data_IF_675736038364
#
_entry.id   IF_675736038364
#
_cell.length_a   1.000
_cell.length_b   1.000
_cell.length_c   1.000
_cell.angle_alpha   90.00
_cell.angle_beta   90.00
_cell.angle_gamma   90.00
#
_symmetry.space_group_name_H-M   'P 1'
#
loop_
_entity.id
_entity.type
_entity.pdbx_description
1 polymer ?
#
# COMPACT_ATOMS: atom_id res chain seq x y z
N UNK A 1 -4.74 10.62 23.36
CA UNK A 1 -6.47 10.95 23.05
C UNK A 1 -6.01 12.11 22.46
N UNK A 2 -5.37 12.50 21.57
CA UNK A 2 -4.99 13.34 20.36
C UNK A 2 -5.71 12.65 18.81
N UNK A 3 -5.56 11.85 18.76
CA UNK A 3 -5.77 10.67 17.81
C UNK A 3 -6.86 10.44 17.23
N UNK A 4 -8.11 10.79 17.75
CA UNK A 4 -10.00 10.41 17.64
C UNK A 4 -9.94 11.69 16.73
N UNK A 5 -9.38 12.62 17.20
CA UNK A 5 -9.48 14.04 16.56
C UNK A 5 -9.17 14.28 15.00
N UNK A 6 -7.45 14.13 14.71
CA UNK A 6 -7.64 14.04 13.00
C UNK A 6 -7.30 12.50 12.46
N UNK A 7 -7.81 11.82 13.04
CA UNK A 7 -8.60 10.63 12.26
C UNK A 7 -10.14 10.73 11.34
N UNK A 8 -10.59 11.05 12.67
CA UNK A 8 -11.99 11.95 11.99
C UNK A 8 -12.19 13.27 11.34
N UNK A 9 -10.80 14.33 11.33
CA UNK A 9 -10.86 15.27 10.65
C UNK A 9 -10.39 14.80 8.79
N UNK A 10 -9.74 13.55 8.92
CA UNK A 10 -9.03 12.91 7.93
C UNK A 10 -10.05 12.39 6.81
N UNK A 11 -11.28 11.61 8.07
CA UNK A 11 -12.31 11.14 7.43
C UNK A 11 -13.59 11.76 6.57
N UNK A 12 -13.69 12.71 7.42
CA UNK A 12 -14.39 14.08 7.37
C UNK A 12 -14.47 14.87 6.10
N UNK A 13 -12.99 14.74 5.62
CA UNK A 13 -12.59 15.70 4.64
C UNK A 13 -12.54 14.95 3.47
N UNK A 14 -12.26 13.33 3.31
CA UNK A 14 -12.26 12.77 2.31
C UNK A 14 -13.72 12.24 1.90
N UNK A 15 -14.90 12.09 2.84
CA UNK A 15 -15.92 11.85 2.73
C UNK A 15 -16.65 13.18 1.85
N UNK A 16 -15.80 14.46 2.35
CA UNK A 16 -16.70 15.64 1.71
C UNK A 16 -16.43 15.96 0.12
N UNK A 17 -14.97 15.72 0.02
CA UNK A 17 -14.10 15.90 -1.12
C UNK A 17 -15.05 14.62 -2.13
N UNK A 18 -15.13 13.62 -1.72
CA UNK A 18 -15.87 12.39 -2.49
C UNK A 18 -17.53 12.57 -2.75
N UNK A 19 -18.27 13.11 -1.34
CA UNK A 19 -19.42 13.80 -2.05
C UNK A 19 -19.68 14.86 -2.71
N UNK A 20 -19.23 15.65 -2.90
CA UNK A 20 -19.17 16.67 -3.81
C UNK A 20 -18.02 16.02 -5.67
N UNK A 21 -17.27 15.24 -5.21
CA UNK A 21 -16.95 15.09 -6.69
C UNK A 21 -18.10 14.15 -7.10
N UNK A 22 -18.58 12.83 -6.54
CA UNK A 22 -19.35 12.13 -7.46
C UNK A 22 -20.30 12.85 -7.99
N UNK A 23 -21.24 13.70 -7.49
CA UNK A 23 -21.79 14.69 -7.69
C UNK A 23 -21.47 16.03 -8.89
N UNK A 24 -20.37 15.89 -9.24
CA UNK A 24 -20.35 16.67 -10.50
C UNK A 24 -19.97 18.09 -9.59
N UNK A 25 -19.23 18.56 -8.45
CA UNK A 25 -18.64 19.39 -8.03
C UNK A 25 -20.09 20.02 -7.23
N UNK A 26 -20.02 21.19 -6.61
CA UNK A 26 -20.68 22.26 -5.59
C UNK A 26 -22.11 22.53 -6.44
N UNK A 27 -22.37 22.86 -7.99
CA UNK A 27 -22.83 22.99 -8.32
C UNK A 27 -23.89 21.66 -9.38
N UNK A 28 -23.15 20.78 -9.41
CA UNK A 28 -23.13 19.41 -9.83
C UNK A 28 -24.64 18.93 -8.66
N UNK A 29 -24.22 19.24 -7.76
CA UNK A 29 -24.67 18.83 -6.34
C UNK A 29 -25.84 19.30 -6.13
N UNK A 30 -25.87 20.72 -6.56
CA UNK A 30 -27.27 21.49 -6.02
C UNK A 30 -28.60 20.67 -7.27
N UNK A 31 -28.01 20.34 -8.77
CA UNK A 31 -28.82 20.11 -9.62
C UNK A 31 -28.96 18.41 -9.13
N UNK A 32 -28.34 18.22 -8.60
CA UNK A 32 -28.60 16.60 -8.56
C UNK A 32 -29.60 16.39 -7.45
N UNK A 33 -29.68 17.57 -6.22
CA UNK A 33 -30.64 17.55 -5.02
C UNK A 33 -31.84 18.01 -5.80
N UNK A 34 -32.04 19.00 -6.72
CA UNK A 34 -33.36 19.31 -7.57
C UNK A 34 -33.76 18.19 -8.07
N UNK A 35 -33.38 16.99 -8.77
CA UNK A 35 -33.43 16.05 -9.47
C UNK A 35 -33.67 14.85 -8.78
N UNK A 36 -33.57 15.03 -7.13
CA UNK A 36 -33.37 13.63 -6.45
C UNK A 36 -32.46 12.03 -7.14
N UNK A 37 -31.05 12.61 -7.79
CA UNK A 37 -30.22 11.52 -7.38
C UNK A 37 -28.70 12.01 -6.89
N UNK A 38 -28.90 12.84 -6.34
CA UNK A 38 -27.57 12.36 -5.06
C UNK A 38 -26.66 11.62 -4.74
N UNK A 39 -25.63 11.43 -5.01
CA UNK A 39 -24.74 10.56 -4.60
C UNK A 39 -24.09 10.31 -3.59
N UNK A 40 -24.12 9.04 -2.85
CA UNK A 40 -23.74 8.94 -1.45
C UNK A 40 -22.32 8.36 -1.30
N UNK A 41 -21.55 8.81 -1.11
CA UNK A 41 -20.14 7.90 -1.51
C UNK A 41 -20.33 7.04 -0.51
N UNK A 42 -19.93 5.95 -1.16
CA UNK A 42 -19.11 4.65 -0.37
C UNK A 42 -17.91 4.44 0.07
N UNK A 43 -17.42 4.19 0.89
CA UNK A 43 -15.84 4.38 1.15
C UNK A 43 -15.40 3.03 0.64
N UNK A 44 -15.84 1.73 0.14
CA UNK A 44 -15.60 0.52 -0.71
C UNK A 44 -15.69 0.62 -2.03
N UNK A 45 -16.27 1.37 -2.82
CA UNK A 45 -16.45 1.28 -4.15
C UNK A 45 -15.21 1.93 -4.76
N UNK A 46 -15.25 1.17 -5.90
CA UNK A 46 -13.85 1.60 -6.68
C UNK A 46 -13.68 3.26 -7.18
N UNK A 47 -15.24 3.97 -6.87
CA UNK A 47 -15.04 5.52 -7.13
C UNK A 47 -14.74 6.13 -5.81
N UNK A 48 -14.52 5.61 -4.76
CA UNK A 48 -14.01 6.60 -4.07
C UNK A 48 -12.58 6.48 -3.31
N UNK A 49 -12.07 7.87 -3.78
CA UNK A 49 -10.68 8.38 -3.47
C UNK A 49 -9.95 8.52 -2.26
N UNK A 50 -8.70 8.18 -2.18
CA UNK A 50 -8.45 8.82 -0.93
C UNK A 50 -7.72 10.51 -1.01
N UNK A 51 -7.21 11.36 -0.27
CA UNK A 51 -7.28 12.25 0.30
C UNK A 51 -5.71 12.42 -1.15
N UNK A 52 -4.70 11.77 -0.66
CA UNK A 52 -3.61 11.49 -2.08
C UNK A 52 -4.26 11.21 -3.23
N UNK A 53 -5.63 10.54 -3.82
CA UNK A 53 -6.24 10.20 -5.03
C UNK A 53 -6.76 11.34 -5.33
N UNK A 54 -6.95 12.55 -4.36
CA UNK A 54 -7.23 13.69 -5.09
C UNK A 54 -6.20 14.73 -5.46
N UNK A 55 -5.04 14.49 -4.81
CA UNK A 55 -4.09 15.79 -5.15
C UNK A 55 -3.17 15.15 -6.57
N UNK A 56 -3.99 13.90 -7.16
CA UNK A 56 -3.25 13.22 -8.62
C UNK A 56 -4.29 12.35 -9.14
N UNK A 57 -5.26 12.93 -9.88
CA UNK A 57 -5.97 12.32 -10.31
C UNK A 57 -6.18 11.25 -11.81
N UNK A 58 -4.56 11.57 -12.12
CA UNK A 58 -4.35 10.45 -13.14
C UNK A 58 -4.05 9.00 -13.02
N UNK A 59 -4.97 8.36 -14.14
CA UNK A 59 -5.24 6.71 -14.15
C UNK A 59 -4.93 5.66 -15.13
N UNK A 60 -4.18 6.43 -16.06
CA UNK A 60 -3.40 6.08 -17.29
C UNK A 60 -2.23 6.13 -17.19
N UNK A 61 -1.35 4.79 -17.07
CA UNK A 61 -0.04 4.77 -17.55
C UNK A 61 0.44 5.36 -19.17
N UNK A 62 1.61 6.31 -19.32
CA UNK A 62 1.67 7.23 -20.35
C UNK A 62 2.14 6.28 -21.50
N UNK A 63 1.67 6.14 -22.62
CA UNK A 63 1.21 5.50 -23.66
C UNK A 63 2.83 5.11 -24.18
N UNK A 64 3.79 6.46 -24.07
CA UNK A 64 4.51 6.55 -25.17
C UNK A 64 5.97 5.94 -24.29
N UNK A 65 5.37 5.37 -22.88
CA UNK A 65 6.49 4.81 -21.82
C UNK A 65 6.26 3.25 -21.43
N UNK A 66 6.26 2.55 -22.54
CA UNK A 66 6.30 1.42 -22.90
C UNK A 66 7.39 -0.26 -22.46
N UNK A 67 7.42 -1.20 -21.77
CA UNK A 67 8.16 -2.30 -21.64
C UNK A 67 9.24 -2.15 -22.82
N UNK A 68 10.68 -1.71 -21.72
CA UNK A 68 11.81 -1.99 -22.67
C UNK A 68 12.34 0.29 -22.10
N UNK A 69 11.44 0.45 -22.39
CA UNK A 69 12.19 1.97 -21.83
C UNK A 69 12.68 1.73 -20.24
N UNK A 70 13.80 2.81 -20.00
CA UNK A 70 14.24 2.76 -19.03
C UNK A 70 12.97 3.27 -17.94
N UNK A 71 12.35 3.97 -18.30
CA UNK A 71 11.39 4.44 -17.76
C UNK A 71 10.25 3.92 -16.84
N UNK A 72 9.57 2.93 -17.62
CA UNK A 72 8.91 2.38 -17.52
C UNK A 72 8.46 1.50 -16.11
N UNK A 73 9.64 1.53 -15.37
CA UNK A 73 9.25 0.62 -14.30
C UNK A 73 9.01 1.65 -12.57
N UNK A 74 10.20 2.89 -13.53
CA UNK A 74 9.96 3.91 -12.55
C UNK A 74 8.57 4.35 -12.67
N UNK A 75 8.00 4.94 -13.35
CA UNK A 75 6.64 5.61 -14.01
C UNK A 75 5.71 4.51 -13.45
N UNK A 76 5.46 3.58 -13.39
CA UNK A 76 4.67 2.12 -13.33
C UNK A 76 4.81 2.19 -11.48
N UNK A 77 6.13 2.46 -10.91
CA UNK A 77 6.28 2.63 -9.67
C UNK A 77 5.85 3.52 -9.01
N UNK A 78 5.87 4.86 -9.32
CA UNK A 78 4.95 5.85 -8.67
C UNK A 78 3.69 6.05 -9.00
N UNK A 79 2.90 5.74 -10.37
CA UNK A 79 1.82 5.21 -10.47
C UNK A 79 1.13 4.06 -9.24
N UNK A 80 1.89 3.42 -9.03
CA UNK A 80 1.74 2.09 -8.11
C UNK A 80 1.36 2.89 -6.45
N UNK A 81 2.62 3.57 -6.22
CA UNK A 81 2.71 4.05 -5.00
C UNK A 81 1.70 5.01 -5.04
N UNK A 82 0.90 6.17 -6.02
CA UNK A 82 -0.80 6.90 -6.01
C UNK A 82 -1.37 5.70 -5.21
N UNK A 83 -1.56 4.68 -6.08
CA UNK A 83 -2.92 3.98 -6.29
C UNK A 83 -3.24 3.27 -4.77
N UNK A 84 -1.92 2.96 -4.34
CA UNK A 84 -2.02 1.83 -2.89
C UNK A 84 -2.38 2.60 -1.70
N UNK A 85 -2.60 4.31 -1.53
CA UNK A 85 -3.19 4.92 -1.14
C UNK A 85 -4.62 5.04 -0.91
N UNK A 86 -5.72 4.37 -1.86
CA UNK A 86 -7.28 3.95 -2.56
C UNK A 86 -7.40 2.86 -0.94
N UNK A 87 -8.85 2.40 -1.49
CA UNK A 87 -9.38 1.45 -0.85
C UNK A 87 -8.95 0.10 -2.61
N UNK A 88 -8.89 -1.39 -1.80
CA UNK A 88 -9.10 -2.23 -2.49
C UNK A 88 -9.99 -2.09 -4.02
N UNK A 89 -11.08 -1.91 -4.31
CA UNK A 89 -11.77 -1.87 -5.06
C UNK A 89 -11.31 -0.76 -6.55
N UNK A 90 -10.94 0.13 -6.17
CA UNK A 90 -10.33 1.38 -6.72
C UNK A 90 -8.92 0.55 -7.54
N UNK A 91 -8.29 0.24 -6.44
CA UNK A 91 -6.88 -0.33 -7.24
C UNK A 91 -7.27 -1.86 -7.94
N UNK A 92 -8.10 -2.38 -7.61
CA UNK A 92 -8.30 -3.56 -8.27
C UNK A 92 -9.37 -3.42 -9.72
N UNK A 93 -10.06 -1.89 -10.12
CA UNK A 93 -10.44 -1.47 -10.95
C UNK A 93 -9.12 -0.95 -12.14
N UNK A 94 -8.65 -0.25 -11.40
CA UNK A 94 -7.42 0.75 -12.09
C UNK A 94 -6.23 -0.07 -12.80
N UNK A 95 -6.12 -1.21 -11.78
CA UNK A 95 -5.01 -2.48 -12.36
C UNK A 95 -5.59 -3.19 -13.54
N UNK A 96 -6.62 -4.00 -13.47
CA UNK A 96 -7.47 -4.65 -14.39
C UNK A 96 -8.04 -3.80 -15.88
N UNK A 97 -8.55 -2.79 -15.24
CA UNK A 97 -9.36 -1.92 -16.40
C UNK A 97 -8.43 -1.22 -17.02
N UNK A 98 -7.46 0.00 -16.37
CA UNK A 98 -6.76 1.04 -16.99
C UNK A 98 -5.33 0.51 -17.43
N UNK A 99 -4.70 -0.41 -16.10
CA UNK A 99 -3.58 -0.66 -16.60
C UNK A 99 -3.29 -2.41 -17.57
N UNK A 100 -4.46 -3.03 -17.41
CA UNK A 100 -4.91 -4.30 -18.04
C UNK A 100 -3.64 -5.25 -17.67
N UNK A 101 -3.52 -5.20 -16.40
CA UNK A 101 -2.48 -5.55 -15.89
C UNK A 101 -3.56 -6.98 -14.60
N UNK A 102 -2.85 -8.25 -14.22
CA UNK A 102 -3.40 -9.00 -13.31
C UNK A 102 -3.33 -8.47 -11.82
N UNK A 103 -4.45 -8.86 -10.78
CA UNK A 103 -4.81 -7.99 -9.61
C UNK A 103 -4.15 -9.29 -9.04
N UNK A 104 -3.41 -9.30 -7.77
CA UNK A 104 -2.86 -10.12 -7.20
C UNK A 104 -3.11 -10.32 -5.74
N UNK A 105 -3.50 -8.80 -5.34
CA UNK A 105 -4.31 -8.93 -3.75
C UNK A 105 -3.73 -7.46 -3.59
N UNK A 106 -4.83 -6.67 -2.82
CA UNK A 106 -4.87 -5.83 -2.09
C UNK A 106 -5.09 -5.94 -0.24
N UNK A 107 -3.55 -6.48 0.68
CA UNK A 107 -3.83 -7.00 2.37
C UNK A 107 -3.32 -5.90 2.99
N UNK A 108 -3.60 -5.82 4.63
CA UNK A 108 -3.52 -5.53 5.61
C UNK A 108 -2.55 -6.17 6.26
N UNK A 109 -1.14 -6.28 6.62
CA UNK A 109 -0.75 -6.42 7.66
C UNK A 109 -0.62 -6.62 8.98
N UNK A 110 -0.39 -7.80 9.73
CA UNK A 110 -0.16 -7.12 11.31
C UNK A 110 1.02 -6.62 11.45
N UNK A 111 0.87 -5.41 12.54
CA UNK A 111 2.22 -5.59 13.56
C UNK A 111 2.19 -5.66 14.64
N UNK A 112 3.35 -6.59 15.06
CA UNK A 112 2.94 -6.81 16.76
C UNK A 112 3.42 -5.76 17.89
N UNK A 113 3.72 -4.86 17.39
CA UNK A 113 4.08 -4.02 18.67
C UNK A 113 3.26 -3.11 18.59
N UNK A 114 2.20 -2.48 17.55
CA UNK A 114 1.10 -1.42 17.41
C UNK A 114 -0.34 -2.69 18.12
N UNK A 115 -0.03 -3.88 17.95
CA UNK A 115 -1.03 -5.03 18.16
C UNK A 115 -2.26 -4.66 17.50
N UNK A 116 -2.43 -4.05 15.76
CA UNK A 116 -2.74 -4.03 15.07
C UNK A 116 -2.27 -3.78 13.49
N UNK A 117 -3.47 -3.93 12.22
CA UNK A 117 -2.78 -3.94 11.35
C UNK A 117 -2.92 -2.69 10.44
N UNK A 118 -1.05 -2.15 9.96
CA UNK A 118 -1.06 -0.60 9.86
C UNK A 118 -0.37 -1.29 8.03
N UNK A 119 -0.13 -2.16 7.98
CA UNK A 119 0.98 -2.30 6.46
C UNK A 119 0.11 -2.77 5.61
N UNK A 120 -0.25 -1.92 4.52
CA UNK A 120 -0.98 -2.19 3.39
C UNK A 120 -0.18 -1.93 2.14
N UNK A 121 -0.48 -3.16 1.55
CA UNK A 121 0.40 -3.27 0.32
C UNK A 121 -0.62 -3.75 -0.92
N UNK A 122 -0.44 -3.52 -2.14
CA UNK A 122 -1.23 -3.65 -3.06
C UNK A 122 -0.23 -4.37 -4.32
N UNK A 123 -0.37 -5.64 -4.68
CA UNK A 123 0.17 -6.88 -5.41
C UNK A 123 -0.34 -6.92 -6.89
N UNK A 124 0.35 -7.04 -7.57
CA UNK A 124 -0.01 -7.29 -9.06
C UNK A 124 1.39 -7.50 -9.90
N UNK A 125 0.88 -8.15 -11.28
CA UNK A 125 1.44 -8.91 -12.33
C UNK A 125 1.53 -7.74 -13.47
N UNK A 126 2.20 -7.54 -13.93
CA UNK A 126 2.45 -7.13 -15.28
C UNK A 126 3.01 -8.09 -16.12
N UNK A 127 2.08 -9.41 -17.16
CA UNK A 127 2.62 -10.12 -17.33
C UNK A 127 2.17 -10.00 -18.86
N UNK A 128 3.10 -10.28 -20.16
CA UNK A 128 2.99 -10.12 -21.08
C UNK A 128 4.10 -11.49 -22.17
N UNK A 129 3.56 -11.78 -23.28
CA UNK A 129 4.46 -12.51 -23.73
C UNK A 129 6.63 -12.33 -23.80
N UNK A 130 6.55 -11.16 -23.50
CA UNK A 130 8.42 -10.45 -23.39
C UNK A 130 8.57 -10.41 -21.98
N UNK A 131 7.22 -10.16 -21.27
CA UNK A 131 7.66 -9.73 -19.81
C UNK A 131 6.90 -11.01 -18.69
N UNK A 132 7.37 -10.76 -17.49
CA UNK A 132 6.63 -11.36 -16.52
C UNK A 132 7.38 -10.88 -15.19
N UNK A 133 6.54 -9.37 -14.88
CA UNK A 133 6.73 -8.41 -13.53
C UNK A 133 5.63 -8.42 -12.70
N UNK A 134 6.07 -8.90 -11.32
CA UNK A 134 5.06 -9.13 -10.07
C UNK A 134 6.01 -7.93 -9.32
N UNK A 135 4.76 -6.63 -9.05
CA UNK A 135 5.10 -5.69 -8.11
C UNK A 135 4.41 -5.55 -7.37
N UNK A 136 4.96 -5.07 -6.05
CA UNK A 136 4.54 -5.45 -4.72
C UNK A 136 4.97 -3.65 -4.47
N UNK A 137 3.39 -3.08 -3.96
CA UNK A 137 3.88 -1.77 -3.63
C UNK A 137 3.31 -1.39 -2.09
N UNK A 138 3.90 -0.85 -1.32
CA UNK A 138 3.64 -0.40 -0.37
C UNK A 138 3.39 0.56 0.22
N UNK A 139 1.92 1.05 0.93
CA UNK A 139 1.45 2.45 1.42
C UNK A 139 2.52 3.22 2.23
N UNK A 140 2.73 3.80 1.98
CA UNK A 140 3.29 5.29 2.78
C UNK A 140 2.45 5.61 3.90
N UNK A 141 2.70 6.77 4.51
CA UNK A 141 2.41 8.00 5.48
C UNK A 141 1.42 8.12 5.21
N UNK A 142 0.07 8.20 5.82
CA UNK A 142 -1.04 8.95 5.60
C UNK A 142 -0.87 10.01 5.88
N UNK A 143 -1.69 11.28 5.40
CA UNK A 143 -1.67 12.74 5.62
C UNK A 143 -2.08 13.15 7.09
N UNK A 144 -2.80 12.59 7.24
CA UNK A 144 -3.71 12.46 8.78
C UNK A 144 -3.47 11.80 10.08
N UNK A 145 -2.26 10.62 9.49
CA UNK A 145 -1.63 9.53 10.57
C UNK A 145 -1.16 10.54 11.14
N UNK A 146 -1.00 11.04 12.80
CA UNK A 146 0.28 11.05 13.35
C UNK A 146 0.96 10.32 13.59
N UNK A 147 0.20 8.93 13.79
CA UNK A 147 1.28 8.28 14.02
C UNK A 147 2.71 7.49 13.17
N UNK A 148 1.78 7.59 11.61
CA UNK A 148 3.24 7.08 10.58
C UNK A 148 3.70 8.44 10.67
N UNK A 149 3.68 9.61 11.16
CA UNK A 149 5.03 10.96 11.07
C UNK A 149 5.64 10.81 12.33
N UNK A 150 4.75 10.07 13.52
CA UNK A 150 5.84 10.38 14.70
C UNK A 150 6.55 8.82 14.30
N UNK A 151 6.48 7.73 13.86
CA UNK A 151 7.04 6.87 13.55
C UNK A 151 8.25 6.91 12.97
N UNK A 152 8.29 7.86 11.82
CA UNK A 152 9.52 8.43 11.01
C UNK A 152 10.13 9.72 11.52
N UNK A 153 9.92 9.98 12.84
CA UNK A 153 10.65 10.80 13.75
C UNK A 153 11.50 9.91 14.87
N UNK A 154 10.94 8.43 14.98
CA UNK A 154 11.46 7.88 16.30
C UNK A 154 12.80 7.03 16.11
N UNK A 155 13.79 7.75 16.52
CA UNK A 155 15.12 7.53 16.01
C UNK A 155 15.37 6.51 16.69
N UNK A 156 15.00 5.13 17.06
CA UNK A 156 15.22 4.24 17.53
C UNK A 156 15.63 3.09 16.20
N UNK A 157 16.67 2.54 16.25
CA UNK A 157 17.43 1.38 15.01
C UNK A 157 17.80 0.12 15.94
N UNK A 158 17.74 -0.96 14.92
CA UNK A 158 18.03 -1.88 15.23
C UNK A 158 19.37 -2.48 14.83
N UNK A 159 20.26 -2.60 15.14
CA UNK A 159 21.61 -2.89 14.59
C UNK A 159 21.53 -4.44 14.08
N UNK A 160 21.66 -4.69 12.95
CA UNK A 160 21.81 -6.01 12.60
C UNK A 160 23.78 -6.54 12.18
N UNK A 161 23.89 -7.28 13.03
CA UNK A 161 25.77 -7.72 12.47
C UNK A 161 25.84 -7.58 11.18
N UNK A 162 26.49 -6.74 10.48
CA UNK A 162 27.27 -6.76 8.72
C UNK A 162 26.36 -6.56 8.10
N UNK A 163 25.11 -5.96 8.11
CA UNK A 163 23.89 -5.46 7.96
C UNK A 163 23.61 -4.18 7.75
N UNK A 164 24.13 -3.45 9.02
CA UNK A 164 24.20 -2.30 9.30
C UNK A 164 22.82 -1.87 10.20
N UNK A 165 22.70 -0.61 10.49
CA UNK A 165 21.19 -0.07 11.87
C UNK A 165 19.95 -0.11 10.53
N UNK A 166 19.26 -0.43 10.79
CA UNK A 166 17.80 -0.14 10.33
C UNK A 166 16.48 0.64 11.30
N UNK A 167 15.84 1.08 10.65
CA UNK A 167 14.91 1.95 11.70
C UNK A 167 13.66 1.10 12.49
N UNK A 168 13.64 1.02 13.61
CA UNK A 168 13.22 0.12 14.07
C UNK A 168 11.73 -0.13 13.67
N UNK A 169 10.85 1.26 13.51
CA UNK A 169 9.49 1.51 12.93
C UNK A 169 9.25 0.88 11.72
N UNK A 170 10.27 1.01 10.95
CA UNK A 170 10.03 0.26 9.46
C UNK A 170 10.30 -1.55 9.52
N UNK A 171 11.08 -1.86 10.58
CA UNK A 171 11.23 -3.62 10.91
C UNK A 171 9.76 -3.81 11.65
N UNK A 172 9.46 -3.49 12.79
CA UNK A 172 8.19 -3.39 13.19
C UNK A 172 7.03 -3.85 11.97
N UNK A 173 6.83 -2.67 11.62
CA UNK A 173 5.58 -2.72 9.96
C UNK A 173 6.31 -3.67 8.91
N UNK A 174 7.29 -4.20 8.34
CA UNK A 174 7.64 -4.91 8.07
C UNK A 174 6.90 -6.69 8.57
N UNK A 175 6.97 -6.17 9.91
CA UNK A 175 6.43 -7.69 10.21
C UNK A 175 7.83 -8.53 11.36
N UNK A 176 8.53 -7.27 11.80
CA UNK A 176 9.47 -8.19 12.57
C UNK A 176 8.48 -8.67 14.06
N UNK A 177 8.80 -10.00 14.68
CA UNK A 177 8.41 -10.40 15.51
C UNK A 177 8.64 -9.74 17.07
N UNK A 178 7.24 -9.58 17.99
CA UNK A 178 7.96 -8.90 19.11
C UNK A 178 8.56 -10.12 19.99
N UNK A 179 8.31 -10.91 20.22
CA UNK A 179 8.98 -12.18 20.86
C UNK A 179 10.56 -12.86 20.30
N UNK A 180 10.20 -12.83 18.98
CA UNK A 180 11.35 -13.37 18.02
C UNK A 180 12.34 -12.77 16.96
N UNK A 181 11.88 -11.40 17.36
CA UNK A 181 12.64 -10.40 16.02
C UNK A 181 12.56 -10.98 14.34
N UNK A 182 13.23 -11.00 13.94
CA UNK A 182 13.59 -11.35 12.39
C UNK A 182 14.04 -13.15 12.50
N UNK A 183 13.02 -13.87 12.95
CA UNK A 183 12.79 -15.39 12.79
C UNK A 183 12.97 -16.10 11.48
N UNK A 184 13.63 -17.22 10.95
CA UNK A 184 12.99 -17.28 9.41
C UNK A 184 12.26 -17.42 9.27
N UNK A 185 11.06 -18.18 10.33
CA UNK A 185 9.39 -18.41 10.30
C UNK A 185 8.72 -17.97 11.21
N UNK A 186 7.13 -17.51 10.79
CA UNK A 186 6.46 -16.70 11.92
C UNK A 186 6.66 -18.05 13.01
N UNK A 187 6.92 -17.27 14.33
CA UNK A 187 6.86 -18.28 15.66
C UNK A 187 5.49 -18.03 16.04
N UNK A 188 4.63 -18.44 16.86
CA UNK A 188 3.75 -18.22 18.01
C UNK A 188 4.00 -17.29 18.50
N UNK A 189 2.90 -16.60 18.70
CA UNK A 189 3.36 -14.98 19.57
C UNK A 189 2.84 -15.63 21.26
N UNK A 190 3.43 -16.12 22.06
CA UNK A 190 2.97 -16.88 23.30
C UNK A 190 2.72 -15.60 24.21
N UNK A 191 3.01 -14.51 23.87
CA UNK A 191 2.81 -13.53 24.98
C UNK A 191 1.96 -12.40 24.54
N UNK A 192 1.06 -12.65 23.52
CA UNK A 192 -0.03 -11.47 23.09
C UNK A 192 -1.27 -12.21 22.57
N UNK A 193 -0.92 -13.50 22.33
CA UNK A 193 -2.09 -14.62 21.50
C UNK A 193 -1.53 -14.85 20.11
N UNK A 194 -2.82 -15.58 19.58
CA UNK A 194 -2.94 -15.61 17.90
C UNK A 194 -3.15 -14.07 17.15
N UNK A 195 -2.26 -14.33 16.21
CA UNK A 195 -1.99 -12.96 15.42
C UNK A 195 -3.46 -12.79 14.42
N UNK A 196 -4.14 -11.97 14.26
CA UNK A 196 -5.41 -11.85 13.52
C UNK A 196 -4.91 -11.77 12.08
N UNK A 197 -3.60 -11.45 11.73
CA UNK A 197 -3.65 -11.32 10.47
C UNK A 197 -2.08 -11.47 10.22
N UNK A 198 -1.46 -11.63 8.96
CA UNK A 198 -0.05 -12.41 8.57
C UNK A 198 0.79 -11.06 8.84
N UNK A 199 1.90 -11.54 9.09
CA UNK A 199 3.17 -10.74 8.87
C UNK A 199 3.65 -10.19 7.42
N UNK A 200 3.52 -9.05 7.55
CA UNK A 200 3.67 -8.38 5.82
C UNK A 200 5.04 -9.10 5.35
N UNK A 201 6.32 -9.44 5.56
CA UNK A 201 7.58 -9.90 5.30
C UNK A 201 6.56 -11.65 4.51
N UNK A 202 6.72 -12.16 5.77
CA UNK A 202 6.72 -13.70 5.38
C UNK A 202 5.36 -13.94 4.47
N UNK A 203 4.20 -13.38 5.18
CA UNK A 203 3.41 -13.32 3.47
C UNK A 203 3.51 -13.45 1.77
N UNK A 204 4.19 -11.94 2.05
CA UNK A 204 4.81 -11.78 1.29
C UNK A 204 6.17 -12.44 0.09
N UNK A 205 6.97 -12.79 0.96
CA UNK A 205 7.94 -13.80 0.68
C UNK A 205 7.58 -14.77 0.33
N UNK A 206 6.57 -15.55 0.79
CA UNK A 206 5.71 -17.10 0.54
C UNK A 206 4.84 -17.19 -0.95
N UNK A 207 4.36 -15.85 -0.98
CA UNK A 207 3.31 -15.20 -2.23
C UNK A 207 4.25 -15.48 -3.44
N UNK A 208 5.73 -14.49 -3.20
CA UNK A 208 6.72 -14.83 -4.16
C UNK A 208 7.01 -15.80 -5.01
N UNK A 209 7.35 -16.41 -3.55
CA UNK A 209 8.14 -17.98 -4.07
C UNK A 209 7.47 -18.84 -4.88
N UNK A 210 5.80 -19.01 -4.24
CA UNK A 210 5.33 -19.48 -4.78
C UNK A 210 4.64 -18.87 -6.19
N UNK A 211 5.05 -17.79 -6.64
CA UNK A 211 4.88 -17.46 -8.13
C UNK A 211 5.89 -17.26 -9.08
N UNK A 212 6.90 -17.09 -8.47
CA UNK A 212 8.34 -17.92 -9.11
C UNK A 212 8.53 -19.27 -9.25
N UNK A 213 8.40 -20.04 -8.58
CA UNK A 213 7.97 -21.31 -8.74
C UNK A 213 7.47 -21.76 -9.66
N UNK A 214 6.34 -20.81 -10.17
CA UNK A 214 5.34 -21.21 -11.09
C UNK A 214 6.00 -20.91 -12.80
N UNK A 215 7.37 -19.28 -12.59
CA UNK A 215 7.56 -19.17 -13.75
C UNK A 215 9.15 -18.37 -13.02
N UNK A 216 10.35 -19.33 -13.19
CA UNK A 216 11.38 -18.93 -12.50
C UNK A 216 12.21 -17.69 -13.49
N UNK A 217 11.78 -17.16 -14.22
CA UNK A 217 12.60 -16.03 -15.34
C UNK A 217 11.42 -15.10 -14.91
N UNK A 218 10.35 -14.60 -14.16
CA UNK A 218 9.37 -13.71 -13.31
C UNK A 218 10.45 -12.80 -12.81
N UNK A 219 10.56 -11.74 -12.52
CA UNK A 219 10.80 -10.13 -12.01
C UNK A 219 10.10 -9.79 -11.37
N UNK A 220 10.22 -9.59 -9.64
CA UNK A 220 9.54 -8.48 -9.26
C UNK A 220 9.87 -7.47 -8.66
N UNK A 221 9.59 -6.71 -8.78
CA UNK A 221 10.04 -5.18 -8.01
C UNK A 221 8.98 -4.71 -6.63
N UNK A 222 10.17 -4.16 -5.83
CA UNK A 222 9.37 -3.76 -4.85
C UNK A 222 9.26 -2.07 -4.53
N UNK A 223 8.67 -1.71 -4.09
CA UNK A 223 8.43 -0.04 -4.27
C UNK A 223 7.10 0.14 -3.07
N UNK A 224 7.03 1.85 -2.76
CA UNK A 224 6.65 2.41 -2.39
C UNK A 224 6.74 4.00 -2.35
N UNK A 225 6.10 4.71 -1.73
CA UNK A 225 6.76 6.01 -1.59
C UNK A 225 6.72 6.22 0.25
N UNK A 226 7.57 7.15 0.57
CA UNK A 226 7.94 7.56 1.91
C UNK A 226 8.19 6.50 2.89
N UNK A 227 7.43 6.08 3.74
CA UNK A 227 7.98 4.97 4.41
C UNK A 227 7.46 3.44 3.69
N UNK A 228 6.55 3.73 2.70
CA UNK A 228 6.79 2.08 1.91
C UNK A 228 7.95 1.85 0.70
N UNK A 229 8.46 3.23 0.78
CA UNK A 229 10.22 3.05 0.30
C UNK A 229 10.98 2.46 0.95
N UNK A 230 11.28 2.84 2.26
CA UNK A 230 11.68 2.47 2.92
C UNK A 230 11.46 1.05 3.43
N UNK A 231 10.46 0.66 3.41
CA UNK A 231 10.26 -1.09 3.64
C UNK A 231 10.29 -1.57 2.41
N UNK A 232 10.26 -1.30 0.91
CA UNK A 232 11.05 -1.95 0.20
C UNK A 232 12.54 -1.85 0.20
N UNK A 233 13.24 -1.06 0.43
CA UNK A 233 15.03 -0.93 0.59
C UNK A 233 15.26 -2.05 1.18
N UNK A 234 14.24 -2.61 2.79
CA UNK A 234 14.68 -3.42 3.84
C UNK A 234 15.11 -4.86 3.14
N UNK A 235 13.46 -5.14 3.04
CA UNK A 235 13.72 -6.09 1.95
C UNK A 235 15.29 -6.95 1.67
N UNK A 236 15.55 -5.75 1.23
CA UNK A 236 17.18 -6.68 -0.32
C UNK A 236 17.88 -6.78 1.05
N UNK A 237 17.47 -5.63 1.99
CA UNK A 237 18.86 -6.34 3.20
C UNK A 237 18.75 -7.21 4.61
N UNK A 238 17.13 -7.58 4.53
CA UNK A 238 17.38 -8.88 5.67
C UNK A 238 17.51 -10.17 5.41
N UNK A 239 17.41 -10.50 3.93
CA UNK A 239 17.80 -11.55 3.05
C UNK A 239 18.80 -12.20 2.03
N UNK A 240 20.06 -11.00 2.74
CA UNK A 240 21.55 -11.14 2.35
C UNK A 240 21.88 -12.43 2.72
#
# INVERSE_FOLDING_TARGET
MIYTPMAMMGITIETLLNFFSLNGGFRGLLRNIVRVKVVIPDRKAATYLSFIGFTDTRMKLDSDIKHGNPMYYPALSIMACKAVYNNAAYNQALIENQWKMEFLGFKNYWNDFLQRAETQVVMFRDKNVDHDTIVVCFRGTQPFNTEDWCSDVDLSWFEFPHIGKIHSGFSKALGMQSSAGWAKQVVPDSTHGQRRLPLAYYDIRDTLKDLLEKNPEAKFIVTGHSLGGALAVLRKMIIG
#
